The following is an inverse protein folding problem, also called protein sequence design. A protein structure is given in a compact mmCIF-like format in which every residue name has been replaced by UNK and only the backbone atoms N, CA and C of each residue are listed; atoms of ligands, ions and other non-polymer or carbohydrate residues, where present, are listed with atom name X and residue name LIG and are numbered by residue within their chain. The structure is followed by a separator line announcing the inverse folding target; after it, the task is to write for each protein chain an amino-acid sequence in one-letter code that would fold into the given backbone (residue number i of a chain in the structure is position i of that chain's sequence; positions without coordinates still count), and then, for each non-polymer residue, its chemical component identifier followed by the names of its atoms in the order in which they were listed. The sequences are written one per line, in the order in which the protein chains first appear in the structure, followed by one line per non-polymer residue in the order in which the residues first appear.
data_IF_692825266615
#
_entry.id   IF_692825266615
#
_cell.length_a   1.000
_cell.length_b   1.000
_cell.length_c   1.000
_cell.angle_alpha   90.00
_cell.angle_beta   90.00
_cell.angle_gamma   90.00
#
_symmetry.space_group_name_H-M   'P 1'
#
loop_
_entity.id
_entity.type
_entity.pdbx_description
1 polymer ?
#
# COMPACT_ATOMS: atom_id res chain seq x y z
N UNK A 1 -1.43 -22.30 15.50
CA UNK A 1 -1.97 -21.01 16.11
C UNK A 1 -1.50 -19.96 14.95
N UNK A 2 -2.15 -19.31 14.62
CA UNK A 2 -2.15 -18.20 13.69
C UNK A 2 -0.95 -17.45 13.88
N UNK A 3 0.19 -17.40 12.66
CA UNK A 3 1.50 -16.64 12.82
C UNK A 3 1.75 -15.58 11.75
N UNK A 4 1.93 -14.55 11.61
CA UNK A 4 2.45 -13.33 11.27
C UNK A 4 4.13 -12.84 11.31
N UNK A 5 4.55 -12.79 9.78
CA UNK A 5 5.78 -12.71 9.04
C UNK A 5 5.90 -11.27 8.71
N UNK A 6 6.84 -10.11 9.95
CA UNK A 6 7.04 -8.78 9.95
C UNK A 6 7.86 -8.07 9.73
N UNK A 7 8.25 -7.98 8.69
CA UNK A 7 10.16 -7.24 8.57
C UNK A 7 9.78 -6.15 9.12
N UNK A 8 8.94 -5.18 9.61
CA UNK A 8 9.68 -4.07 10.53
C UNK A 8 8.12 -3.20 11.44
N UNK A 9 8.73 -2.92 11.70
CA UNK A 9 7.44 -1.95 12.97
C UNK A 9 7.86 -0.34 12.55
N UNK A 10 7.42 0.53 12.04
CA UNK A 10 7.70 1.87 12.21
C UNK A 10 6.39 2.61 13.12
N UNK A 11 7.40 3.39 14.44
CA UNK A 11 5.63 3.93 15.40
C UNK A 11 5.43 5.39 15.30
N UNK A 12 6.19 6.04 14.11
CA UNK A 12 5.77 7.38 13.51
C UNK A 12 5.44 8.03 12.20
N UNK A 13 4.58 6.93 11.59
CA UNK A 13 4.48 7.24 10.12
C UNK A 13 3.82 8.45 10.13
N UNK A 14 4.19 9.27 9.08
CA UNK A 14 3.44 10.64 8.95
C UNK A 14 2.44 10.75 7.71
N UNK A 15 2.69 9.69 6.37
CA UNK A 15 2.74 9.77 5.33
C UNK A 15 1.96 8.44 4.74
N UNK A 16 1.43 7.68 5.57
CA UNK A 16 0.83 6.00 5.35
C UNK A 16 -0.71 6.15 5.90
N UNK A 17 -1.16 7.42 5.44
CA UNK A 17 -2.90 7.54 6.15
C UNK A 17 -3.23 8.47 7.08
N UNK A 18 -3.86 8.82 7.43
CA UNK A 18 -4.46 9.89 8.30
C UNK A 18 -3.76 10.08 9.55
N UNK A 19 -3.43 11.19 10.36
CA UNK A 19 -2.41 11.01 11.22
C UNK A 19 -1.50 10.95 11.81
N UNK A 20 -1.20 10.52 12.68
CA UNK A 20 0.17 10.04 13.29
C UNK A 20 -0.14 8.41 13.42
N UNK A 21 0.69 7.20 12.67
CA UNK A 21 0.30 6.30 12.74
C UNK A 21 1.36 5.35 12.67
N UNK A 22 1.45 4.01 13.79
CA UNK A 22 2.15 2.84 13.44
C UNK A 22 2.02 2.31 12.34
N UNK A 23 3.11 2.08 11.54
CA UNK A 23 3.08 0.97 10.39
C UNK A 23 4.18 0.32 10.63
N UNK A 24 3.16 -1.64 10.10
CA UNK A 24 3.68 -2.45 10.08
C UNK A 24 3.71 -2.81 8.66
N UNK A 25 5.32 -3.40 8.48
CA UNK A 25 5.60 -3.46 7.35
C UNK A 25 5.43 -5.32 7.45
N UNK A 26 4.64 -6.14 6.28
CA UNK A 26 4.77 -7.49 6.30
C UNK A 26 5.85 -7.90 5.51
N UNK A 27 6.33 -8.76 5.85
CA UNK A 27 7.25 -10.05 4.89
C UNK A 27 6.18 -10.61 3.82
N UNK A 28 6.96 -10.48 2.75
CA UNK A 28 6.41 -11.14 1.49
C UNK A 28 5.53 -10.65 0.29
N UNK A 29 6.09 -10.63 -0.69
CA UNK A 29 5.15 -10.14 -1.77
C UNK A 29 5.69 -11.05 -3.00
N UNK A 30 4.47 -11.10 -3.94
CA UNK A 30 4.22 -11.74 -5.25
C UNK A 30 4.66 -10.33 -6.36
N UNK A 31 4.92 -8.96 -6.29
CA UNK A 31 4.97 -8.22 -7.11
C UNK A 31 6.21 -7.81 -7.29
N UNK A 32 6.29 -7.91 -8.55
CA UNK A 32 7.99 -7.57 -9.24
C UNK A 32 7.90 -5.97 -9.55
N UNK A 33 7.17 -4.99 -8.49
CA UNK A 33 7.55 -3.89 -9.35
C UNK A 33 8.64 -2.75 -9.30
N UNK A 34 8.93 -2.22 -10.88
CA UNK A 34 9.92 -1.71 -11.00
C UNK A 34 10.79 -0.67 -10.83
N UNK A 35 9.73 0.20 -9.79
CA UNK A 35 10.03 1.02 -8.61
C UNK A 35 9.86 0.42 -7.28
N UNK A 36 9.96 -0.59 -7.17
CA UNK A 36 9.81 -1.35 -5.66
C UNK A 36 11.07 -0.44 -4.74
N UNK A 37 10.26 0.00 -3.51
CA UNK A 37 11.71 0.68 -2.79
C UNK A 37 11.59 -0.46 -1.44
N UNK A 38 11.01 -1.71 -1.59
CA UNK A 38 11.25 -2.72 -0.69
C UNK A 38 11.15 -3.99 -1.07
N UNK A 39 11.99 -4.03 -1.76
CA UNK A 39 12.96 -5.83 -2.07
C UNK A 39 12.95 -6.58 -1.42
N UNK A 40 13.96 -5.96 -0.22
CA UNK A 40 13.88 -6.98 1.38
C UNK A 40 12.69 -7.90 1.71
N UNK A 41 11.17 -7.16 1.18
CA UNK A 41 10.01 -7.26 1.55
C UNK A 41 9.78 -9.03 0.83
N UNK A 42 10.29 -8.67 -0.47
CA UNK A 42 9.76 -9.55 -1.66
C UNK A 42 10.05 -11.35 -1.23
N UNK A 43 10.57 -11.76 -0.27
CA UNK A 43 10.92 -12.86 0.59
C UNK A 43 9.71 -13.46 0.85
N UNK A 44 8.83 -14.41 0.19
CA UNK A 44 7.89 -14.47 1.71
C UNK A 44 8.27 -15.07 3.17
N UNK A 45 9.49 -15.67 3.05
CA UNK A 45 10.43 -15.59 4.19
C UNK A 45 11.41 -15.39 3.98
N UNK A 46 12.39 -14.76 4.71
CA UNK A 46 14.01 -14.14 4.78
C UNK A 46 14.90 -14.34 5.70
N UNK A 47 14.16 -15.31 6.56
CA UNK A 47 14.84 -15.65 7.63
C UNK A 47 15.18 -14.56 8.99
N UNK A 48 15.33 -13.36 8.86
CA UNK A 48 15.08 -11.93 9.47
C UNK A 48 13.96 -11.51 9.58
N UNK A 49 12.72 -11.90 9.42
CA UNK A 49 11.35 -11.48 9.87
C UNK A 49 10.82 -11.67 11.49
N UNK A 50 10.10 -10.74 11.96
CA UNK A 50 9.97 -11.56 13.03
C UNK A 50 8.83 -11.86 13.42
N UNK A 51 8.41 -12.73 13.84
CA UNK A 51 7.35 -13.75 14.34
C UNK A 51 6.33 -13.50 15.33
N UNK A 52 5.33 -13.03 15.03
CA UNK A 52 3.94 -12.46 16.24
C UNK A 52 3.21 -13.65 16.14
N UNK A 53 2.16 -13.82 16.98
CA UNK A 53 0.87 -14.48 16.93
C UNK A 53 -0.24 -12.52 16.96
N UNK A 54 -1.59 -13.06 16.64
CA UNK A 54 -2.47 -11.14 16.30
C UNK A 54 -2.33 -10.84 17.94
N UNK A 55 -2.67 -11.27 18.88
CA UNK A 55 -2.36 -10.75 20.33
C UNK A 55 -0.93 -10.09 20.83
N UNK A 56 0.11 -10.89 20.56
CA UNK A 56 1.52 -10.43 19.68
C UNK A 56 1.87 -9.08 19.93
N UNK A 57 1.45 -8.88 17.96
CA UNK A 57 1.09 -7.87 17.60
C UNK A 57 0.72 -6.63 18.53
N UNK A 58 -0.84 -7.36 18.50
CA UNK A 58 -1.98 -5.82 19.15
C UNK A 58 -1.58 -5.35 20.01
N UNK A 59 -0.88 -6.48 21.30
CA UNK A 59 -0.25 -5.81 22.43
C UNK A 59 0.95 -4.96 22.28
N UNK A 60 1.65 -4.81 21.27
CA UNK A 60 2.94 -3.60 20.80
C UNK A 60 2.17 -2.57 20.29
N UNK A 61 1.06 -3.39 19.44
CA UNK A 61 0.62 -1.71 18.98
C UNK A 61 -0.05 -0.65 19.82
N UNK A 62 -0.56 -1.31 21.08
CA UNK A 62 -1.61 -0.57 21.88
C UNK A 62 -0.62 0.41 22.86
N UNK A 63 0.80 -0.20 22.96
CA UNK A 63 2.12 0.95 23.77
C UNK A 63 1.61 2.19 22.78
N UNK A 64 1.54 2.66 21.28
CA UNK A 64 1.45 3.38 20.61
C UNK A 64 0.26 4.27 20.91
N UNK A 65 -1.06 3.79 21.08
CA UNK A 65 -2.17 4.38 21.09
C UNK A 65 -2.59 6.04 21.35
N UNK A 66 -1.69 6.18 23.01
CA UNK A 66 -1.47 7.36 23.35
C UNK A 66 -1.47 8.66 22.65
N UNK A 67 -0.07 8.30 21.44
CA UNK A 67 -0.01 8.98 20.26
C UNK A 67 -0.63 8.89 18.69
N UNK A 68 -1.58 8.19 19.18
CA UNK A 68 -2.33 8.08 17.50
C UNK A 68 -3.33 9.25 17.39
N UNK A 69 -3.66 10.02 18.87
CA UNK A 69 -5.05 11.11 18.55
C UNK A 69 -6.15 10.82 18.40
N UNK A 70 -7.24 11.86 17.54
CA UNK A 70 -8.21 11.40 17.28
C UNK A 70 -7.81 10.91 15.51
N UNK A 71 -7.05 11.35 15.04
CA UNK A 71 -7.39 10.66 13.66
C UNK A 71 -6.55 9.54 13.06
N UNK A 72 -5.81 9.22 14.04
CA UNK A 72 -4.20 8.32 13.96
C UNK A 72 -4.77 6.95 14.11
N UNK A 73 -3.92 6.32 14.02
CA UNK A 73 -4.14 4.68 14.22
C UNK A 73 -2.57 3.73 14.15
N UNK A 74 -3.03 2.85 13.19
CA UNK A 74 -2.84 1.42 12.39
C UNK A 74 -2.54 1.38 11.21
N UNK A 75 -1.19 1.09 10.29
CA UNK A 75 -1.50 0.98 8.87
C UNK A 75 -0.23 -0.14 8.78
N UNK A 76 -1.40 -1.48 8.18
CA UNK A 76 -0.73 -2.59 7.51
C UNK A 76 -0.18 -2.28 6.47
N UNK A 77 1.09 -2.41 5.97
CA UNK A 77 1.91 -2.18 4.69
C UNK A 77 3.02 -3.50 4.31
N UNK A 78 4.30 -3.06 3.47
CA UNK A 78 5.78 -3.65 3.82
C UNK A 78 5.60 -4.48 2.50
N UNK A 79 5.08 -5.74 2.32
CA UNK A 79 5.74 -6.24 1.07
C UNK A 79 3.95 -6.31 0.52
N UNK A 80 3.28 -7.22 0.94
CA UNK A 80 1.47 -7.44 0.32
C UNK A 80 1.16 -7.78 1.65
N UNK A 81 0.45 -6.87 2.28
CA UNK A 81 -0.14 -7.69 3.24
C UNK A 81 -1.52 -8.54 3.13
N UNK A 82 -2.10 -8.20 2.15
CA UNK A 82 -3.22 -9.57 2.17
C UNK A 82 -2.65 -11.16 1.48
N UNK A 83 -1.50 -11.15 1.42
CA UNK A 83 -0.91 -12.49 1.19
C UNK A 83 -0.94 -13.31 2.61
N UNK A 84 -0.99 -12.60 4.05
CA UNK A 84 -0.95 -13.11 4.68
C UNK A 84 -2.29 -12.66 5.62
N UNK A 85 -3.29 -13.67 5.20
CA UNK A 85 -4.85 -13.26 5.05
C UNK A 85 -5.56 -13.64 6.44
N UNK A 86 -5.13 -14.73 6.72
CA UNK A 86 -5.84 -15.36 8.12
C UNK A 86 -5.27 -14.13 9.63
N UNK A 87 -3.91 -14.07 9.17
CA UNK A 87 -3.26 -13.05 10.42
C UNK A 87 -3.66 -11.73 10.45
N UNK A 88 -4.07 -11.04 9.15
CA UNK A 88 -4.36 -9.62 9.29
C UNK A 88 -5.55 -9.50 9.25
N UNK A 89 -6.17 -10.51 9.20
CA UNK A 89 -7.69 -10.55 9.39
C UNK A 89 -7.81 -10.45 11.35
N UNK A 90 -7.13 -11.88 11.33
CA UNK A 90 -7.47 -11.76 12.94
C UNK A 90 -7.05 -10.19 13.68
N UNK A 91 -5.57 -9.86 13.61
CA UNK A 91 -5.10 -9.03 14.01
C UNK A 91 -5.91 -7.68 13.58
N UNK A 92 -6.45 -7.07 12.11
CA UNK A 92 -8.20 -6.22 12.22
C UNK A 92 -8.88 -6.32 13.05
N UNK A 93 -9.18 -7.12 13.19
CA UNK A 93 -10.55 -7.87 14.31
C UNK A 93 -10.03 -7.00 15.78
N UNK A 94 -8.84 -7.54 16.11
CA UNK A 94 -8.55 -7.00 17.98
C UNK A 94 -8.31 -5.54 18.00
N UNK A 95 -7.60 -4.94 16.78
CA UNK A 95 -7.51 -3.80 16.59
C UNK A 95 -9.07 -3.00 16.84
N UNK A 96 -9.56 -3.46 16.43
CA UNK A 96 -11.05 -2.31 15.83
C UNK A 96 -10.95 -2.64 17.60
N UNK A 97 -11.68 -4.16 17.89
CA UNK A 97 -11.52 -3.86 19.36
C UNK A 97 -11.46 -3.25 20.18
N UNK A 98 -10.17 -2.49 20.01
CA UNK A 98 -8.97 -2.32 20.93
C UNK A 98 -9.40 -0.64 20.58
N UNK A 99 -10.12 -0.59 19.56
CA UNK A 99 -10.54 1.44 19.77
C UNK A 99 -9.63 1.98 19.02
N UNK A 100 -8.73 1.07 17.96
CA UNK A 100 -7.77 1.48 17.09
C UNK A 100 -7.95 1.89 15.80
N UNK A 101 -8.26 2.72 15.26
CA UNK A 101 -8.56 2.75 13.40
C UNK A 101 -7.65 2.11 12.96
N UNK A 102 -8.11 1.41 11.59
CA UNK A 102 -6.80 0.25 11.20
C UNK A 102 -6.69 1.10 9.77
N UNK A 103 -6.09 0.81 8.99
CA UNK A 103 -5.44 1.13 7.21
C UNK A 103 -5.22 -0.05 6.67
N UNK A 104 -5.14 -0.43 5.85
CA UNK A 104 -4.30 -1.29 5.19
C UNK A 104 -3.63 -0.47 3.63
N UNK A 105 -2.35 -0.57 3.75
CA UNK A 105 -2.06 0.13 2.52
C UNK A 105 -1.54 -1.31 1.68
N UNK A 106 -2.09 -1.61 0.23
CA UNK A 106 -1.78 -2.81 -0.93
C UNK A 106 -1.87 -2.27 -2.09
N UNK A 107 -0.97 -3.47 -2.80
CA UNK A 107 -1.62 -3.25 -4.21
C UNK A 107 -2.53 -3.60 -4.34
N UNK A 108 -3.24 -4.64 -3.75
CA UNK A 108 -4.55 -5.56 -3.71
C UNK A 108 -4.12 -6.74 -4.35
N UNK A 109 -2.86 -7.19 -4.19
CA UNK A 109 -2.57 -8.45 -4.67
C UNK A 109 -2.59 -9.76 -3.64
N UNK A 110 -3.67 -10.14 -3.59
CA UNK A 110 -3.72 -11.18 -2.04
C UNK A 110 -4.57 -12.61 -2.51
N UNK A 111 -4.94 -13.16 -1.62
CA UNK A 111 -5.66 -14.81 -2.05
C UNK A 111 -7.02 -14.66 -1.95
N UNK A 112 -7.87 -13.36 -2.13
CA UNK A 112 -9.32 -13.96 -2.19
C UNK A 112 -9.82 -14.02 -0.74
N UNK A 113 -11.46 -13.85 -0.35
CA UNK A 113 -11.87 -13.60 0.52
C UNK A 113 -11.72 -12.62 1.33
N UNK A 114 -12.04 -11.17 0.54
CA UNK A 114 -11.09 -10.17 1.04
C UNK A 114 -12.46 -9.28 2.14
N UNK A 115 -13.59 -9.61 1.99
CA UNK A 115 -14.73 -9.40 2.56
C UNK A 115 -14.49 -9.21 3.95
N UNK A 116 -13.65 -10.73 4.45
CA UNK A 116 -13.75 -10.59 6.21
C UNK A 116 -12.74 -9.63 6.15
N UNK A 117 -11.87 -9.00 5.34
CA UNK A 117 -10.64 -8.29 6.09
C UNK A 117 -11.23 -7.22 5.90
N UNK A 118 -11.99 -6.82 4.62
CA UNK A 118 -12.64 -4.83 5.03
C UNK A 118 -13.30 -4.68 5.83
N UNK A 119 -14.50 -6.11 6.46
CA UNK A 119 -15.46 -6.09 7.68
C UNK A 119 -14.52 -5.14 8.90
N UNK A 120 -13.38 -5.10 8.82
CA UNK A 120 -12.50 -4.76 10.40
C UNK A 120 -11.40 -3.23 9.27
N UNK A 121 -11.59 -3.05 8.46
CA UNK A 121 -10.46 -2.03 7.89
C UNK A 121 -11.62 -0.52 7.40
N UNK A 122 -10.89 0.25 8.48
CA UNK A 122 -11.68 1.78 8.54
C UNK A 122 -11.49 2.41 7.06
N UNK A 123 -9.99 2.15 6.64
CA UNK A 123 -9.52 2.81 5.47
C UNK A 123 -8.79 2.14 4.44
N UNK A 124 -8.83 2.13 3.17
CA UNK A 124 -7.80 0.92 2.46
C UNK A 124 -6.77 2.05 1.69
N UNK A 125 -5.12 2.01 1.59
CA UNK A 125 -4.28 3.05 0.72
C UNK A 125 -3.89 2.30 -0.30
N UNK A 126 -4.83 2.43 -1.20
CA UNK A 126 -4.29 1.56 -2.68
C UNK A 126 -3.81 2.13 -3.75
N UNK A 127 -2.68 1.26 -3.83
CA UNK A 127 -2.13 1.42 -4.88
C UNK A 127 -2.45 1.01 -6.44
N UNK A 128 -2.59 1.64 -6.83
CA UNK A 128 -2.86 2.22 -8.45
C UNK A 128 -1.51 1.71 -9.45
N UNK A 129 -1.06 0.44 -9.77
CA UNK A 129 0.43 0.83 -10.46
C UNK A 129 0.20 0.89 -11.84
N UNK A 130 -0.87 0.72 -12.42
CA UNK A 130 -1.23 1.35 -13.83
C UNK A 130 -2.58 1.13 -13.76
N UNK A 131 -3.16 1.94 -14.85
CA UNK A 131 -4.71 1.69 -15.37
C UNK A 131 -5.16 0.56 -16.45
N UNK A 132 -4.14 0.20 -16.97
CA UNK A 132 -4.47 -0.85 -18.36
C UNK A 132 -3.74 -1.84 -17.71
N UNK A 133 -4.08 -3.33 -18.24
CA UNK A 133 -3.75 -4.46 -18.28
C UNK A 133 -2.20 -4.69 -18.36
N UNK A 134 -2.03 -4.08 -19.70
CA UNK A 134 -0.41 -4.23 -20.14
C UNK A 134 0.19 -3.63 -19.34
N UNK A 135 0.23 -2.27 -18.98
CA UNK A 135 0.86 -1.47 -18.49
C UNK A 135 0.87 -2.35 -16.74
N UNK A 136 -0.10 -2.58 -16.35
CA UNK A 136 -0.60 -3.21 -14.98
C UNK A 136 0.82 -4.31 -15.35
N UNK A 137 0.71 -4.99 -15.91
CA UNK A 137 1.74 -6.88 -15.85
C UNK A 137 3.11 -6.01 -16.68
N UNK A 138 3.44 -5.16 -17.07
CA UNK A 138 4.75 -4.27 -17.44
C UNK A 138 5.71 -3.89 -16.61
N UNK A 139 4.68 -2.95 -15.24
CA UNK A 139 5.36 -2.59 -14.00
C UNK A 139 5.52 -3.79 -12.95
N UNK A 140 4.59 -4.24 -12.59
CA UNK A 140 4.12 -5.67 -11.45
C UNK A 140 5.04 -7.13 -11.66
N UNK A 141 5.18 -7.15 -13.13
CA UNK A 141 5.30 -8.50 -13.73
C UNK A 141 3.90 -9.35 -13.47
N UNK A 142 3.38 -9.24 -12.84
CA UNK A 142 2.13 -9.95 -12.58
C UNK A 142 0.84 -9.45 -13.53
N UNK A 143 -0.43 -10.79 -13.35
CA UNK A 143 -1.62 -10.16 -14.02
C UNK A 143 -2.39 -9.54 -13.12
N UNK A 144 -3.13 -8.73 -13.75
CA UNK A 144 -4.02 -7.75 -12.82
C UNK A 144 -5.43 -7.96 -12.23
N UNK A 145 -5.16 -9.20 -12.51
CA UNK A 145 -6.50 -10.06 -11.85
C UNK A 145 -6.92 -9.98 -10.26
N UNK A 146 -6.14 -10.25 -9.82
CA UNK A 146 -6.10 -9.99 -8.01
C UNK A 146 -6.40 -8.72 -7.42
N UNK A 147 -5.75 -7.65 -8.26
CA UNK A 147 -6.05 -6.20 -7.83
C UNK A 147 -7.57 -6.37 -8.44
N UNK A 148 -8.20 -6.56 -9.43
CA UNK A 148 -9.52 -6.35 -9.93
C UNK A 148 -10.32 -7.02 -9.62
N UNK A 149 -10.29 -8.26 -8.57
CA UNK A 149 -10.83 -8.82 -8.08
C UNK A 149 -11.01 -7.73 -6.45
N UNK A 150 -10.04 -7.42 -5.70
CA UNK A 150 -10.38 -6.89 -4.40
C UNK A 150 -10.72 -5.42 -4.83
N UNK A 151 -10.16 -4.97 -5.58
CA UNK A 151 -11.10 -3.79 -5.84
C UNK A 151 -12.45 -3.57 -6.15
N UNK A 152 -13.12 -4.51 -6.81
CA UNK A 152 -14.56 -4.87 -6.84
C UNK A 152 -14.86 -5.02 -5.80
N UNK A 153 -14.49 -5.99 -4.17
CA UNK A 153 -14.89 -6.13 -3.09
C UNK A 153 -14.73 -4.60 -2.00
N UNK A 154 -13.41 -3.98 -2.20
CA UNK A 154 -13.53 -2.74 -1.76
C UNK A 154 -14.72 -2.21 -2.28
N UNK A 155 -14.85 -1.83 -3.47
CA UNK A 155 -16.38 -1.04 -3.98
C UNK A 155 -17.75 -1.67 -3.43
N UNK A 156 -17.43 -2.97 -3.25
CA UNK A 156 -18.95 -3.24 -3.14
C UNK A 156 -19.32 -3.42 -0.87
N UNK A 157 -17.91 -3.43 0.03
CA UNK A 157 -17.83 -3.11 1.24
C UNK A 157 -18.55 -1.61 1.58
N UNK A 158 -17.74 -1.19 0.38
CA UNK A 158 -18.18 0.57 0.64
C UNK A 158 -16.75 1.13 1.55
N UNK A 159 -15.72 0.23 1.43
CA UNK A 159 -14.96 0.79 2.30
C UNK A 159 -14.42 1.94 1.82
N UNK A 160 -13.91 3.34 2.81
CA UNK A 160 -12.81 4.04 2.06
C UNK A 160 -11.49 3.96 1.85
N UNK A 161 -11.48 4.75 0.07
CA UNK A 161 -10.07 4.65 -0.37
C UNK A 161 -9.47 5.85 -0.56
N UNK A 162 -7.95 5.51 0.23
CA UNK A 162 -6.94 6.69 -0.75
C UNK A 162 -6.10 6.31 -1.79
N UNK A 163 -6.18 6.70 -3.24
CA UNK A 163 -5.45 6.21 -3.76
C UNK A 163 -4.19 7.08 -3.93
N UNK A 164 -3.29 6.09 -4.48
CA UNK A 164 -1.74 6.04 -4.27
C UNK A 164 -1.42 5.45 -6.00
N UNK A 165 -0.61 6.58 -6.47
CA UNK A 165 -0.07 6.22 -7.74
C UNK A 165 1.42 6.81 -7.84
N UNK A 166 2.45 5.77 -8.56
CA UNK A 166 3.78 6.10 -8.55
C UNK A 166 3.89 7.32 -10.02
N UNK A 167 4.54 8.04 -9.93
CA UNK A 167 4.86 8.59 -11.03
C UNK A 167 6.33 8.60 -11.77
N UNK A 168 6.75 7.97 -12.20
CA UNK A 168 8.00 7.39 -12.99
C UNK A 168 8.37 8.32 -14.53
N UNK A 169 9.14 9.13 -14.05
CA UNK A 169 10.09 9.45 -15.40
C UNK A 169 10.18 7.84 -16.44
N UNK A 170 9.28 8.53 -18.00
CA UNK A 170 9.41 7.87 -18.77
C UNK A 170 8.74 6.44 -18.54
N UNK A 171 7.97 6.08 -17.95
CA UNK A 171 6.49 5.38 -17.91
C UNK A 171 5.46 5.21 -17.32
N UNK A 172 4.97 6.58 -16.07
CA UNK A 172 4.07 7.18 -16.01
C UNK A 172 3.83 8.74 -15.54
N UNK A 173 4.54 9.24 -16.22
CA UNK A 173 5.07 10.52 -16.03
C UNK A 173 4.29 11.66 -17.67
N UNK A 174 3.65 10.71 -18.42
CA UNK A 174 3.24 11.81 -19.59
C UNK A 174 1.54 12.19 -19.12
N UNK A 175 1.48 13.57 -19.82
CA UNK A 175 0.12 13.93 -19.58
C UNK A 175 -1.06 12.97 -20.25
N UNK A 176 -0.70 12.30 -21.31
CA UNK A 176 -1.45 11.08 -21.70
C UNK A 176 -1.98 10.30 -20.83
N UNK A 177 -0.57 9.70 -20.18
CA UNK A 177 -1.15 8.58 -18.46
C UNK A 177 -2.06 9.16 -17.63
N UNK A 178 -1.55 10.55 -17.52
CA UNK A 178 -2.36 11.13 -16.16
C UNK A 178 -3.56 11.35 -16.51
N UNK A 179 -3.94 11.54 -17.55
CA UNK A 179 -5.47 11.78 -18.42
C UNK A 179 -5.76 10.34 -18.54
N UNK A 180 -5.32 9.21 -18.92
CA UNK A 180 -6.01 7.83 -18.69
C UNK A 180 -6.37 7.33 -17.34
N UNK A 181 -4.79 7.75 -15.92
CA UNK A 181 -5.56 7.43 -14.95
C UNK A 181 -6.39 8.43 -14.29
N UNK A 182 -6.82 9.43 -14.42
CA UNK A 182 -7.90 10.22 -14.01
C UNK A 182 -8.89 9.56 -14.96
N UNK A 183 -9.32 9.39 -16.25
CA UNK A 183 -10.62 8.56 -16.47
C UNK A 183 -10.28 7.01 -15.90
N UNK A 184 -9.73 6.81 -15.68
CA UNK A 184 -9.98 5.51 -14.95
C UNK A 184 -10.19 5.15 -13.44
N UNK A 185 -10.23 6.98 -12.66
CA UNK A 185 -10.08 6.97 -11.28
C UNK A 185 -12.06 6.75 -11.11
N UNK A 186 -12.63 7.72 -12.45
CA UNK A 186 -13.57 7.94 -12.50
C UNK A 186 -14.50 6.50 -12.75
N UNK A 187 -14.06 5.73 -13.05
CA UNK A 187 -15.21 4.38 -12.63
C UNK A 187 -15.29 3.86 -11.45
N UNK A 188 -14.12 4.36 -10.22
CA UNK A 188 -13.90 4.00 -8.72
C UNK A 188 -15.01 4.76 -8.31
N UNK A 189 -15.72 3.86 -6.99
CA UNK A 189 -16.23 4.40 -6.16
C UNK A 189 -15.94 5.06 -5.05
N UNK A 190 -16.12 5.66 -3.68
CA UNK A 190 -15.30 5.59 -2.48
C UNK A 190 -14.31 6.17 -2.49
N UNK A 191 -13.66 6.80 -3.55
CA UNK A 191 -12.62 7.69 -2.91
C UNK A 191 -12.89 8.69 -2.28
N UNK A 192 -11.60 9.14 -1.52
CA UNK A 192 -11.55 10.21 -0.60
C UNK A 192 -10.97 11.03 -0.61
N UNK A 193 -9.61 10.44 -1.29
CA UNK A 193 -7.85 10.84 -1.65
C UNK A 193 -7.55 10.27 -2.83
N UNK A 194 -6.45 11.07 -3.69
CA UNK A 194 -5.52 10.47 -4.98
C UNK A 194 -4.69 11.48 -4.37
N UNK A 195 -3.65 10.30 -4.48
CA UNK A 195 -1.66 11.07 -4.02
C UNK A 195 -1.15 10.65 -5.03
N UNK A 196 -0.62 11.67 -5.91
CA UNK A 196 0.78 11.36 -6.70
C UNK A 196 1.86 11.44 -6.11
N UNK A 197 2.95 10.37 -5.94
CA UNK A 197 3.76 9.74 -5.37
C UNK A 197 5.07 10.09 -6.19
N UNK A 198 6.05 11.06 -6.09
CA UNK A 198 7.19 11.22 -6.91
C UNK A 198 7.94 9.92 -6.99
N UNK A 199 8.63 9.60 -8.21
CA UNK A 199 9.70 8.43 -8.23
C UNK A 199 10.53 9.16 -7.32
N UNK A 200 11.13 8.18 -6.56
CA UNK A 200 12.47 8.80 -5.71
C UNK A 200 13.62 7.36 -5.70
N UNK A 201 14.77 7.57 -5.32
CA UNK A 201 15.94 6.43 -5.63
C UNK A 201 16.34 5.54 -3.97
N UNK A 202 15.45 5.91 -3.26
CA UNK A 202 16.01 5.42 -1.58
C UNK A 202 15.86 4.51 -1.51
N UNK A 203 15.66 3.49 -2.62
CA UNK A 203 15.61 1.94 -2.76
C UNK A 203 16.44 1.28 -2.87
N UNK A 204 17.03 2.04 -3.87
CA UNK A 204 18.03 1.30 -4.69
C UNK A 204 19.39 0.78 -4.05
N UNK A 205 19.56 1.55 -2.88
CA UNK A 205 21.31 0.46 -2.03
C UNK A 205 20.20 -0.87 -1.86
N UNK A 206 19.18 -0.81 -1.50
CA UNK A 206 18.73 -2.28 -1.38
C UNK A 206 19.08 -3.63 -2.12
N UNK A 207 18.33 -3.10 -3.21
CA UNK A 207 18.85 -3.62 -4.85
C UNK A 207 20.25 -4.11 -4.61
N UNK A 208 21.13 -3.19 -4.55
CA UNK A 208 22.79 -3.47 -4.63
C UNK A 208 23.30 -4.31 -3.65
N UNK A 209 22.61 -4.21 -2.17
CA UNK A 209 23.02 -4.91 -1.07
C UNK A 209 22.25 -6.36 -1.06
N UNK A 210 21.32 -6.50 -2.18
CA UNK A 210 20.63 -7.89 -2.45
C UNK A 210 21.38 -8.54 -3.23
N UNK A 211 22.27 -8.13 -4.57
CA UNK A 211 22.71 -8.30 -5.65
C UNK A 211 20.99 -8.03 -6.71
N UNK A 212 20.20 -7.47 -6.51
CA UNK A 212 19.04 -7.65 -7.37
C UNK A 212 19.70 -6.65 -8.59
N UNK A 213 19.84 -6.78 -9.91
CA UNK A 213 19.61 -5.87 -11.16
C UNK A 213 18.50 -4.97 -10.59
N UNK A 214 18.53 -3.58 -10.75
CA UNK A 214 17.56 -2.13 -10.54
C UNK A 214 17.50 -2.06 -12.12
N UNK A 215 15.96 -2.40 -12.33
CA UNK A 215 15.46 -1.68 -13.72
C UNK A 215 15.47 -0.29 -14.11
N UNK A 216 15.65 1.06 -13.19
CA UNK A 216 15.60 2.13 -13.50
C UNK A 216 16.40 2.78 -12.78
N UNK A 217 17.80 2.14 -12.80
CA UNK A 217 19.09 2.90 -12.36
C UNK A 217 19.61 3.76 -12.74
N UNK A 218 19.14 4.20 -13.85
CA UNK A 218 19.37 5.46 -14.82
C UNK A 218 18.55 6.54 -15.11
N UNK A 219 17.39 6.29 -14.05
CA UNK A 219 16.30 6.83 -14.00
C UNK A 219 16.09 8.45 -13.08
N UNK A 220 16.49 9.32 -13.08
CA UNK A 220 16.63 10.84 -12.01
C UNK A 220 15.29 10.42 -11.38
N UNK A 221 15.05 10.56 -10.01
CA UNK A 221 14.22 10.83 -9.36
C UNK A 221 13.53 12.13 -9.57
N UNK A 222 11.68 12.14 -9.52
CA UNK A 222 11.06 13.29 -10.10
C UNK A 222 11.15 13.92 -9.20
N UNK A 223 10.97 15.20 -9.25
CA UNK A 223 10.69 16.77 -8.36
C UNK A 223 9.32 16.51 -8.50
N UNK A 224 9.07 16.79 -6.64
CA UNK A 224 8.01 16.56 -6.04
C UNK A 224 6.73 18.36 -6.78
N UNK A 225 7.56 19.04 -7.32
CA UNK A 225 6.75 20.17 -7.49
C UNK A 225 6.58 19.53 -9.41
N UNK A 226 7.32 18.70 -9.88
CA UNK A 226 6.43 18.27 -10.95
C UNK A 226 5.41 17.98 -11.46
N UNK A 227 4.76 17.04 -9.94
CA UNK A 227 3.42 16.78 -9.84
C UNK A 227 2.17 17.96 -9.28
N UNK A 228 2.92 19.32 -8.85
CA UNK A 228 1.84 19.82 -8.26
C UNK A 228 0.59 20.30 -9.53
N UNK A 229 0.54 20.40 -10.72
CA UNK A 229 -0.95 21.27 -11.36
C UNK A 229 -1.58 19.81 -10.90
N UNK A 230 -0.90 18.61 -11.54
CA UNK A 230 -1.72 17.41 -11.59
C UNK A 230 -2.32 17.28 -10.21
N UNK A 231 -1.62 17.49 -9.18
CA UNK A 231 -1.65 16.57 -7.66
C UNK A 231 -3.66 17.85 -7.27
N UNK A 232 -3.25 19.35 -7.73
CA UNK A 232 -4.32 19.64 -7.51
C UNK A 232 -5.39 20.14 -8.24
N UNK A 233 -5.22 18.89 -9.53
CA UNK A 233 -6.16 18.84 -10.09
C UNK A 233 -7.16 17.39 -9.64
N UNK A 234 -6.31 16.65 -9.34
CA UNK A 234 -6.66 15.06 -8.70
C UNK A 234 -7.36 15.94 -7.24
N UNK A 235 -7.22 16.38 -6.32
CA UNK A 235 -7.73 17.64 -5.18
C UNK A 235 -8.86 17.79 -5.86
N UNK A 236 -9.02 18.71 -6.78
CA UNK A 236 -10.43 19.07 -7.03
C UNK A 236 -11.62 18.09 -7.42
N UNK A 237 -11.13 17.15 -7.98
CA UNK A 237 -12.05 16.05 -8.47
C UNK A 237 -12.25 14.82 -7.27
N UNK A 238 -11.51 14.74 -6.47
CA UNK A 238 -11.28 13.86 -5.72
C UNK A 238 -11.42 13.22 -4.25
N UNK A 239 -11.52 14.81 -3.69
CA UNK A 239 -10.89 15.33 -2.61
C UNK A 239 -12.66 15.46 -1.94
N UNK A 240 -13.12 14.92 -0.70
CA UNK A 240 -14.29 14.76 -0.21
C UNK A 240 -14.09 15.10 1.33
#
# INVERSE_FOLDING_TARGET
MIEGYIHSIESMGLVDGPGIRTVVFFQGCRLRCRYCHNPDTWAMRSGKEQIFTPEQLVNKLLRFKPYFGDNGGVTFSGGEPLLQKDFLCEVLRLCKHAGIHTCIDTAGCGCGGYEVILAFSDLVLLDIKHFSLDGYHSITGQSPQEFLQFLSAVQNAGTPLWIRHVVVPGLTDSDAHLEGLRAYLHTIRNIQRVELLPYHTLGVNKYHALGIPYSLEDVPALPPEALADWQRRFDREFHI
#
